data_IF_061003210338
#
_entry.id   IF_061003210338
#
_cell.length_a   1.000
_cell.length_b   1.000
_cell.length_c   1.000
_cell.angle_alpha   90.00
_cell.angle_beta   90.00
_cell.angle_gamma   90.00
#
_symmetry.space_group_name_H-M   'P 1'
#
loop_
_entity.id
_entity.type
_entity.pdbx_description
1 polymer ?
#
# COMPACT_ATOMS: atom_id res chain seq x y z
N UNK A 1 -23.76 0.20 -12.70
CA UNK A 1 -22.55 -0.96 -12.17
C UNK A 1 -22.68 -1.03 -10.85
N UNK A 2 -21.94 -2.02 -10.06
CA UNK A 2 -21.84 -2.27 -8.94
C UNK A 2 -20.56 -1.97 -8.87
N UNK A 3 -19.77 -1.58 -7.78
CA UNK A 3 -18.30 -1.97 -7.78
C UNK A 3 -18.42 -2.81 -6.15
N UNK A 4 -17.12 -3.25 -6.27
CA UNK A 4 -16.90 -4.15 -5.04
C UNK A 4 -15.42 -3.46 -4.25
N UNK A 5 -15.63 -2.69 -3.37
CA UNK A 5 -14.00 -2.03 -2.89
C UNK A 5 -13.76 -2.97 -1.74
N UNK A 6 -12.52 -2.75 -1.38
CA UNK A 6 -11.85 -3.37 -0.26
C UNK A 6 -10.92 -2.58 0.52
N UNK A 7 -10.76 -2.73 1.90
CA UNK A 7 -9.67 -2.18 2.29
C UNK A 7 -8.65 -3.00 2.71
N UNK A 8 -6.69 -3.07 3.11
CA UNK A 8 -6.68 -4.22 4.01
C UNK A 8 -5.29 -4.13 4.03
N UNK A 9 -5.56 -4.13 5.58
CA UNK A 9 -4.21 -3.90 5.95
C UNK A 9 -3.16 -5.45 6.34
N UNK A 10 -1.79 -5.06 5.18
CA UNK A 10 -1.17 -6.47 4.94
C UNK A 10 0.17 -6.31 6.11
N UNK A 11 -0.21 -6.27 7.08
CA UNK A 11 1.26 -6.41 8.41
C UNK A 11 2.23 -6.96 7.60
N UNK A 12 3.76 -6.56 7.92
CA UNK A 12 4.74 -7.17 7.10
C UNK A 12 5.09 -7.59 5.71
N UNK A 13 4.26 -6.53 4.77
CA UNK A 13 3.73 -7.24 3.18
C UNK A 13 5.76 -7.03 2.72
N UNK A 14 6.12 -6.02 2.81
CA UNK A 14 7.34 -5.64 2.40
C UNK A 14 8.58 -7.07 2.62
N UNK A 15 8.39 -7.32 3.33
CA UNK A 15 9.10 -8.45 4.12
C UNK A 15 9.15 -10.02 3.51
N UNK A 16 8.09 -9.82 2.27
CA UNK A 16 7.86 -11.17 1.49
C UNK A 16 8.16 -10.50 -0.13
N UNK A 17 9.21 -9.81 -0.50
CA UNK A 17 9.53 -8.98 -1.47
C UNK A 17 11.27 -8.94 -1.50
N UNK A 18 11.66 -9.49 -2.29
CA UNK A 18 13.30 -9.03 -2.80
C UNK A 18 13.18 -7.60 -2.81
N UNK A 19 14.18 -7.04 -3.25
CA UNK A 19 15.05 -5.56 -3.64
C UNK A 19 14.38 -5.33 -4.49
N UNK A 20 14.40 -6.27 -5.99
CA UNK A 20 13.47 -5.91 -6.91
C UNK A 20 12.44 -6.00 -7.26
N UNK A 21 11.33 -6.45 -6.20
CA UNK A 21 9.88 -6.49 -6.16
C UNK A 21 9.59 -7.60 -5.95
N UNK A 22 10.15 -9.06 -6.13
CA UNK A 22 10.12 -10.61 -6.79
C UNK A 22 9.06 -11.25 -5.20
N UNK A 23 8.21 -11.75 -5.29
CA UNK A 23 7.95 -12.71 -4.06
C UNK A 23 8.95 -13.67 -3.97
N UNK A 24 9.01 -13.82 -2.48
CA UNK A 24 10.04 -15.00 -2.06
C UNK A 24 9.57 -16.00 -1.52
N UNK A 25 8.98 -17.08 -2.33
CA UNK A 25 8.75 -18.31 -1.81
C UNK A 25 9.15 -19.16 -1.46
N UNK A 26 10.02 -19.17 -0.30
CA UNK A 26 10.78 -19.87 0.58
C UNK A 26 10.17 -20.33 1.82
N UNK A 27 11.07 -21.17 2.66
CA UNK A 27 10.74 -21.95 3.68
C UNK A 27 11.18 -21.04 5.06
N UNK A 28 11.90 -19.51 4.33
CA UNK A 28 12.02 -18.73 5.65
C UNK A 28 11.57 -18.37 6.10
N UNK A 29 11.12 -18.14 7.62
CA UNK A 29 10.30 -17.62 8.55
C UNK A 29 9.74 -15.99 8.28
N UNK A 30 8.74 -16.05 7.65
CA UNK A 30 8.13 -14.46 7.66
C UNK A 30 8.38 -13.34 8.89
N UNK A 31 8.15 -12.35 8.64
CA UNK A 31 8.09 -11.02 9.98
C UNK A 31 6.70 -11.86 11.13
N UNK A 32 6.11 -12.26 10.67
CA UNK A 32 4.76 -12.77 10.90
C UNK A 32 5.25 -14.15 11.82
N UNK A 33 4.84 -14.34 13.40
CA UNK A 33 6.19 -15.63 13.96
C UNK A 33 4.85 -16.55 13.60
N UNK A 34 5.62 -17.70 13.30
CA UNK A 34 5.56 -19.53 13.33
C UNK A 34 4.73 -19.87 11.77
N UNK A 35 5.02 -19.00 10.72
CA UNK A 35 5.25 -19.24 9.37
C UNK A 35 5.88 -18.90 8.71
N UNK A 36 6.28 -19.57 7.30
CA UNK A 36 7.17 -19.08 6.57
C UNK A 36 6.63 -18.27 5.31
N UNK A 37 7.50 -17.71 4.94
CA UNK A 37 6.94 -16.32 3.67
C UNK A 37 6.08 -17.14 2.59
N UNK A 38 6.37 -18.75 2.22
CA UNK A 38 5.37 -19.03 1.31
C UNK A 38 4.14 -19.37 1.86
N UNK A 39 4.06 -19.81 3.20
CA UNK A 39 2.58 -20.31 4.02
C UNK A 39 2.35 -18.40 3.62
N UNK A 40 2.79 -17.72 4.44
CA UNK A 40 2.03 -16.25 4.28
C UNK A 40 1.39 -15.80 2.81
N UNK A 41 2.43 -15.96 2.15
CA UNK A 41 1.91 -15.47 0.45
C UNK A 41 0.95 -16.26 0.02
N UNK A 42 0.60 -17.65 0.42
CA UNK A 42 -0.45 -18.47 0.10
C UNK A 42 -1.72 -17.81 0.73
N UNK A 43 -1.23 -17.46 2.10
CA UNK A 43 -2.80 -17.56 2.71
C UNK A 43 -3.45 -16.20 2.10
N UNK A 44 -2.27 -14.98 2.08
CA UNK A 44 -2.37 -13.69 1.13
C UNK A 44 -3.06 -13.81 0.02
N UNK A 45 -2.55 -14.77 -0.43
CA UNK A 45 -3.04 -14.71 -1.93
C UNK A 45 -4.58 -15.79 -1.80
N UNK A 46 -5.01 -16.23 -0.66
CA UNK A 46 -6.34 -17.01 -0.30
C UNK A 46 -7.44 -15.47 -0.56
N UNK A 47 -6.66 -15.33 0.72
CA UNK A 47 -7.49 -13.74 0.84
C UNK A 47 -7.78 -12.65 0.00
N UNK A 48 -6.64 -12.05 -0.94
CA UNK A 48 -7.07 -11.70 -2.33
C UNK A 48 -8.34 -11.99 -3.39
N UNK A 49 -7.99 -13.08 -3.27
CA UNK A 49 -8.58 -14.21 -4.29
C UNK A 49 -10.51 -14.48 -3.69
N UNK A 50 -10.51 -14.43 -2.68
CA UNK A 50 -12.05 -14.33 -1.88
C UNK A 50 -12.80 -12.78 -2.27
N UNK A 51 -11.72 -12.21 -1.35
CA UNK A 51 -12.24 -10.84 -1.71
C UNK A 51 -12.72 -10.23 -2.67
N UNK A 52 -12.00 -10.77 -4.08
CA UNK A 52 -12.49 -10.49 -5.35
C UNK A 52 -13.38 -9.38 -5.76
N UNK A 53 -12.26 -7.77 -5.80
CA UNK A 53 -12.63 -6.76 -5.44
C UNK A 53 -12.52 -6.02 -7.09
N UNK A 54 -12.86 -5.03 -6.75
CA UNK A 54 -12.83 -4.14 -8.25
C UNK A 54 -11.44 -3.07 -8.21
N UNK A 55 -11.19 -3.14 -6.88
CA UNK A 55 -10.10 -2.12 -6.22
C UNK A 55 -9.95 -2.63 -4.56
N UNK A 56 -8.58 -2.49 -4.20
CA UNK A 56 -8.08 -2.86 -3.08
C UNK A 56 -7.27 -1.88 -2.50
N UNK A 57 -7.86 -1.21 -1.53
CA UNK A 57 -6.80 -0.27 -0.57
C UNK A 57 -6.22 -0.91 -0.31
N UNK A 58 -4.62 -1.13 -0.41
CA UNK A 58 -3.31 -1.95 0.69
C UNK A 58 -2.53 -0.91 1.70
N UNK A 59 -2.84 -0.91 2.89
CA UNK A 59 -2.43 -0.45 3.45
C UNK A 59 -1.16 -0.96 4.59
N UNK A 60 0.09 -0.57 4.15
CA UNK A 60 1.11 -1.36 4.45
C UNK A 60 1.53 -2.08 3.49
N UNK A 61 1.31 -1.29 2.31
CA UNK A 61 2.05 -2.05 1.19
C UNK A 61 3.79 -2.22 0.75
N UNK A 62 4.34 -2.87 -0.05
CA UNK A 62 5.63 -2.83 -0.07
C UNK A 62 6.39 -1.29 -0.43
N UNK A 63 7.32 -0.94 0.32
CA UNK A 63 7.69 0.27 0.03
C UNK A 63 8.47 0.83 -1.69
N UNK A 64 8.26 1.74 -1.80
CA UNK A 64 9.18 2.47 -2.61
C UNK A 64 10.41 3.29 -2.48
N UNK A 65 12.06 2.47 -2.41
CA UNK A 65 12.65 3.01 -2.59
C UNK A 65 13.74 3.16 -3.52
N UNK A 66 15.17 2.99 -3.27
CA UNK A 66 15.93 3.48 -4.21
C UNK A 66 16.03 2.23 -5.28
N UNK A 67 15.77 0.87 -4.58
CA UNK A 67 16.01 -0.32 -4.83
C UNK A 67 14.61 -1.04 -5.36
N UNK A 68 13.92 -0.99 -4.23
CA UNK A 68 12.29 -1.58 -4.82
C UNK A 68 11.36 -0.24 -5.47
N UNK A 69 11.05 -0.96 -5.83
CA UNK A 69 9.56 -0.01 -6.95
C UNK A 69 8.24 -1.07 -6.14
N UNK A 70 7.02 0.00 -5.65
CA UNK A 70 6.16 -0.85 -4.37
C UNK A 70 5.20 -1.08 -5.55
N UNK A 71 5.07 0.03 -6.42
CA UNK A 71 3.46 -0.55 -7.71
C UNK A 71 4.19 -1.89 -8.13
N UNK A 72 5.62 -1.98 -9.02
CA UNK A 72 5.88 -3.09 -9.51
C UNK A 72 6.04 -3.96 -8.53
N UNK A 73 5.78 -3.86 -7.67
CA UNK A 73 6.11 -5.16 -6.31
C UNK A 73 3.88 -5.64 -6.03
N UNK A 74 3.32 -5.02 -5.98
CA UNK A 74 2.17 -5.24 -5.85
C UNK A 74 1.50 -5.75 -7.06
N UNK A 75 1.89 -4.99 -8.33
CA UNK A 75 1.28 -5.76 -9.62
C UNK A 75 1.90 -7.43 -10.12
N UNK A 76 3.09 -7.43 -9.44
CA UNK A 76 3.25 -9.05 -9.96
C UNK A 76 2.89 -9.56 -8.41
N UNK A 77 2.77 -9.16 -7.23
CA UNK A 77 1.60 -10.08 -6.48
C UNK A 77 0.71 -10.31 -6.97
N UNK A 78 -0.14 -9.43 -7.66
CA UNK A 78 -1.75 -9.25 -7.90
C UNK A 78 -2.03 -10.89 -9.14
N UNK A 79 -0.47 -10.21 -10.27
CA UNK A 79 -0.43 -11.17 -11.05
C UNK A 79 -0.07 -12.90 -10.86
N UNK A 80 0.69 -13.03 -9.85
CA UNK A 80 1.20 -14.32 -9.16
C UNK A 80 -0.37 -14.94 -8.64
N UNK A 81 -1.36 -13.90 -7.78
CA UNK A 81 -2.49 -14.35 -7.15
C UNK A 81 -3.60 -14.95 -8.27
N UNK A 82 -3.06 -14.20 -9.57
CA UNK A 82 -4.27 -14.28 -10.50
C UNK A 82 -5.62 -13.47 -10.11
N UNK A 83 -5.82 -12.38 -9.76
CA UNK A 83 -6.78 -11.75 -9.38
C UNK A 83 -6.98 -10.43 -10.81
N UNK A 84 -8.33 -10.03 -10.34
CA UNK A 84 -8.65 -8.67 -11.53
C UNK A 84 -8.13 -7.80 -10.98
N UNK A 85 -7.89 -7.36 -9.95
CA UNK A 85 -7.39 -6.15 -9.14
C UNK A 85 -5.41 -6.21 -9.76
N UNK A 86 -5.06 -5.44 -11.08
CA UNK A 86 -3.85 -6.31 -11.25
C UNK A 86 -2.90 -5.10 -11.52
N UNK A 87 -3.62 -3.73 -11.44
CA UNK A 87 -2.65 -2.32 -11.81
C UNK A 87 -2.99 -1.85 -10.45
N UNK A 88 -1.83 -1.09 -10.27
CA UNK A 88 -1.68 -0.25 -8.93
C UNK A 88 -1.14 1.33 -8.90
N UNK A 89 -2.09 2.11 -8.44
CA UNK A 89 -1.85 3.29 -8.28
C UNK A 89 -0.78 3.44 -6.74
N UNK A 90 -0.37 4.59 -6.51
CA UNK A 90 0.35 5.01 -5.44
C UNK A 90 0.40 6.63 -5.87
N UNK A 91 0.02 7.37 -4.25
CA UNK A 91 0.22 8.56 -4.00
C UNK A 91 1.52 9.28 -3.44
N UNK A 92 1.59 9.85 -2.49
CA UNK A 92 2.76 10.30 -1.88
C UNK A 92 3.87 9.33 -1.54
N UNK A 93 5.27 9.06 -1.45
CA UNK A 93 6.08 8.93 -1.22
C UNK A 93 6.91 8.97 0.41
N UNK A 94 7.01 8.10 1.11
CA UNK A 94 7.69 8.52 1.92
C UNK A 94 9.13 8.13 2.80
N UNK A 95 9.63 8.45 3.88
CA UNK A 95 11.02 7.49 4.10
C UNK A 95 10.29 6.22 5.24
N UNK A 96 8.87 6.17 5.49
CA UNK A 96 8.53 5.21 6.58
C UNK A 96 8.84 3.79 6.28
N UNK A 97 8.49 4.06 4.84
CA UNK A 97 8.59 2.03 4.33
C UNK A 97 7.35 1.35 4.31
N UNK A 98 6.59 2.44 4.50
CA UNK A 98 5.24 1.55 4.53
C UNK A 98 4.10 2.75 3.49
N UNK A 99 3.73 2.26 2.61
CA UNK A 99 3.10 2.51 1.70
C UNK A 99 1.42 2.47 2.09
N UNK A 100 0.79 3.32 1.37
CA UNK A 100 -0.79 3.16 0.92
C UNK A 100 -1.15 2.97 -0.56
N UNK A 101 -1.28 1.69 -1.35
CA UNK A 101 -1.29 1.61 -2.52
C UNK A 101 -2.54 0.69 -2.86
N UNK A 102 -3.21 1.54 -4.27
CA UNK A 102 -4.45 1.32 -4.49
C UNK A 102 -4.13 -0.37 -5.48
N UNK A 103 -4.90 -1.08 -5.64
CA UNK A 103 -4.55 -2.29 -7.06
C UNK A 103 -6.51 -2.22 -7.04
N UNK A 104 -6.52 -1.85 -9.20
CA UNK A 104 -7.62 -1.97 -8.88
C UNK A 104 -7.42 -2.69 -10.44
N UNK A 105 -9.09 -2.82 -10.81
CA UNK A 105 -8.97 -3.96 -12.43
C UNK A 105 -9.35 -2.55 -13.31
N UNK A 106 -8.18 -2.64 -14.00
CA UNK A 106 -7.99 -1.96 -15.30
C UNK A 106 -9.04 -1.95 -16.31
N UNK A 107 -10.06 -2.96 -16.42
CA UNK A 107 -10.76 -3.33 -17.79
C UNK A 107 -12.77 -2.47 -16.77
N UNK A 108 -12.21 -2.28 -15.68
CA UNK A 108 -13.63 -1.67 -15.22
C UNK A 108 -12.88 -0.26 -14.71
N UNK A 109 -12.03 0.23 -14.01
CA UNK A 109 -11.63 1.45 -13.58
C UNK A 109 -10.48 1.81 -14.42
N UNK A 110 -10.19 3.34 -14.28
CA UNK A 110 -9.40 4.41 -15.10
C UNK A 110 -8.97 5.15 -13.21
N UNK A 111 -7.92 4.80 -12.65
CA UNK A 111 -7.37 5.94 -11.88
C UNK A 111 -6.32 6.60 -11.72
N UNK A 112 -6.12 7.64 -11.47
CA UNK A 112 -4.74 8.90 -11.24
C UNK A 112 -4.80 9.38 -9.80
N UNK A 113 -3.83 9.05 -9.33
CA UNK A 113 -3.39 9.93 -8.13
C UNK A 113 -3.77 11.37 -8.57
N UNK A 114 -4.68 12.04 -7.54
CA UNK A 114 -5.37 13.17 -7.30
C UNK A 114 -5.84 14.30 -6.20
N UNK A 115 -4.39 14.43 -5.68
CA UNK A 115 -4.18 15.28 -4.70
C UNK A 115 -4.82 16.76 -4.29
N UNK A 116 -5.43 16.67 -3.09
CA UNK A 116 -6.10 18.44 -3.46
C UNK A 116 -5.08 19.56 -3.05
N UNK A 117 -5.03 20.11 -2.85
CA UNK A 117 -3.92 21.30 -2.93
C UNK A 117 -4.57 22.77 -2.65
N UNK A 118 -5.22 22.97 -1.62
CA UNK A 118 -6.34 24.27 -1.51
C UNK A 118 -6.05 24.73 0.03
N UNK A 119 -6.72 25.87 0.50
CA UNK A 119 -6.44 26.33 1.78
C UNK A 119 -7.03 25.34 2.74
N UNK A 120 -8.06 25.05 2.39
CA UNK A 120 -9.18 23.97 3.11
C UNK A 120 -8.52 22.95 3.25
N UNK A 121 -8.00 22.31 2.43
CA UNK A 121 -7.30 21.03 2.57
C UNK A 121 -5.83 20.28 1.92
N UNK A 122 -5.18 21.02 3.24
CA UNK A 122 -3.33 20.79 2.75
C UNK A 122 -3.24 19.62 2.06
N UNK A 123 -2.07 19.45 1.48
CA UNK A 123 -1.51 18.22 0.88
C UNK A 123 -0.73 17.30 2.04
N UNK A 124 -0.93 16.03 1.42
CA UNK A 124 -0.59 15.06 2.96
C UNK A 124 0.98 14.38 2.80
N UNK A 125 1.64 15.28 1.39
CA UNK A 125 3.10 14.89 1.82
C UNK A 125 3.83 16.41 2.40
N UNK A 126 3.29 17.13 2.82
CA UNK A 126 3.82 18.53 3.47
C UNK A 126 3.42 18.18 5.35
N UNK A 127 4.10 18.91 5.70
CA UNK A 127 4.26 19.18 7.16
C UNK A 127 3.43 19.89 7.81
N UNK A 128 2.49 19.67 9.32
CA UNK A 128 2.31 20.95 9.78
C UNK A 128 2.89 21.18 11.05
N UNK A 129 3.06 22.57 11.66
CA UNK A 129 3.47 22.73 12.82
C UNK A 129 1.82 22.87 13.19
N UNK A 130 1.98 21.84 15.03
CA UNK A 130 0.97 21.69 15.29
C UNK A 130 1.43 21.71 17.21
N UNK A 131 1.16 22.33 17.88
CA UNK A 131 1.28 22.33 19.06
C UNK A 131 0.37 20.85 20.11
N UNK A 132 1.15 20.02 20.07
CA UNK A 132 0.47 18.86 20.57
C UNK A 132 0.20 18.30 21.54
N UNK A 133 1.12 19.23 22.91
CA UNK A 133 0.62 18.75 24.14
C UNK A 133 0.29 20.51 24.89
N UNK A 134 -0.58 21.40 23.95
CA UNK A 134 -0.79 22.78 25.02
C UNK A 134 0.44 23.05 25.63
N UNK A 135 2.07 23.24 24.68
CA UNK A 135 2.73 23.71 25.83
C UNK A 135 3.45 25.04 24.82
N UNK A 136 2.20 25.61 24.17
CA UNK A 136 3.26 26.77 23.28
C UNK A 136 4.33 26.89 22.41
N UNK A 137 4.87 25.42 22.27
CA UNK A 137 5.50 24.91 21.35
C UNK A 137 4.79 24.51 20.52
N UNK A 138 5.24 24.32 19.00
CA UNK A 138 4.77 24.00 17.87
C UNK A 138 5.73 23.11 17.36
N UNK A 139 5.47 21.91 16.89
CA UNK A 139 6.40 20.58 16.53
C UNK A 139 5.70 20.54 15.12
N UNK A 140 6.89 19.98 14.46
CA UNK A 140 6.38 19.30 13.13
C UNK A 140 5.97 17.94 12.89
N UNK A 141 5.00 18.00 12.65
CA UNK A 141 4.02 16.63 12.04
C UNK A 141 3.93 16.32 10.64
N UNK A 142 4.26 15.25 10.30
CA UNK A 142 3.64 14.51 8.73
C UNK A 142 3.50 13.29 9.46
N UNK A 143 2.65 12.68 8.39
CA UNK A 143 2.00 11.37 7.99
C UNK A 143 2.99 10.59 7.78
N UNK A 144 2.84 9.76 8.59
CA UNK A 144 3.56 8.37 8.56
C UNK A 144 3.44 7.69 7.34
N UNK A 145 2.15 7.55 7.00
CA UNK A 145 1.73 6.95 5.85
C UNK A 145 0.84 8.15 5.10
N UNK A 146 0.80 9.07 4.55
CA UNK A 146 0.02 9.27 3.39
C UNK A 146 -0.55 9.15 3.23
N UNK A 147 -1.81 10.01 2.54
CA UNK A 147 -3.21 9.14 2.63
C UNK A 147 -3.06 9.27 1.02
N UNK A 148 -3.88 8.17 0.27
CA UNK A 148 -4.00 8.15 -1.02
C UNK A 148 -4.93 9.05 -1.89
N UNK A 149 -4.70 10.02 -2.07
CA UNK A 149 -6.53 10.55 -2.38
C UNK A 149 -6.64 10.18 -4.67
N UNK A 150 -7.05 9.69 -4.78
CA UNK A 150 -7.81 9.09 -5.94
C UNK A 150 -8.86 9.15 -6.79
N UNK A 151 -9.03 9.69 -8.00
CA UNK A 151 -10.03 9.66 -8.99
C UNK A 151 -10.30 8.73 -10.06
#
# INVERSE_FOLDING_TARGET
MQLRLATYNVEWFDALFDEQGYLQRDTVWSRRHNITRAQQIKALGTVVRRIDADAIMVVEAPDTSRQRNGVRALQRFAQVMGIRARKAQIGFVNDTQQEIILLYDPDVLHVRHAPRSDPDAPRFDGSLLIDLDVNETKEEVRFSKPPLEVE
#
